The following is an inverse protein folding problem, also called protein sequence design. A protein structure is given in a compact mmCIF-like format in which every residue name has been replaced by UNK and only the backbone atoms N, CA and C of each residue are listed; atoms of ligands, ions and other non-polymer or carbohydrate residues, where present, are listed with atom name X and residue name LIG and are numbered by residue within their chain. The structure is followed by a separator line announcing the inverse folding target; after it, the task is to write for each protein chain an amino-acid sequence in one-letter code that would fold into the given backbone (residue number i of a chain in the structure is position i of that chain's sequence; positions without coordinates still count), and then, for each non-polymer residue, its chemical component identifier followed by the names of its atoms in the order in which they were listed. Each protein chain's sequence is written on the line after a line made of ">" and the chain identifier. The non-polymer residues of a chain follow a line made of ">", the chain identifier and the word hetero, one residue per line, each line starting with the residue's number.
data_IF_263003179696
#
_entry.id   IF_263003179696
#
_cell.length_a   1.000
_cell.length_b   1.000
_cell.length_c   1.000
_cell.angle_alpha   90.00
_cell.angle_beta   90.00
_cell.angle_gamma   90.00
#
_symmetry.space_group_name_H-M   'P 1'
#
loop_
_entity.id
_entity.type
_entity.pdbx_description
1 polymer ?
#
# COMPACT_ATOMS: atom_id res chain seq x y z
N UNK A 1 2.32 -14.81 -26.36
CA UNK A 1 2.22 -13.40 -27.11
C UNK A 1 0.78 -12.19 -26.00
N UNK A 2 0.95 -11.14 -26.17
CA UNK A 2 0.31 -10.04 -25.23
C UNK A 2 -1.32 -10.24 -26.18
N UNK A 3 -2.55 -10.40 -25.29
CA UNK A 3 -3.48 -9.75 -25.67
C UNK A 3 -3.36 -8.17 -26.48
N UNK A 4 -4.11 -8.32 -27.77
CA UNK A 4 -4.78 -6.18 -28.06
C UNK A 4 -5.31 -6.10 -27.12
N UNK A 5 -5.32 -4.92 -26.95
CA UNK A 5 -5.91 -3.71 -26.12
C UNK A 5 -7.36 -3.46 -26.68
N UNK A 6 -8.43 -3.60 -26.01
CA UNK A 6 -9.71 -3.76 -26.68
C UNK A 6 -10.07 -1.75 -27.22
N UNK A 7 -10.79 -2.07 -27.83
CA UNK A 7 -10.96 -0.30 -28.81
C UNK A 7 -11.61 0.76 -27.90
N UNK A 8 -10.67 1.66 -27.88
CA UNK A 8 -11.41 2.82 -26.74
C UNK A 8 -10.81 2.89 -25.51
N UNK A 9 -10.21 1.78 -25.18
CA UNK A 9 -8.99 1.79 -23.59
C UNK A 9 -7.77 2.49 -23.96
N UNK A 10 -8.34 3.52 -23.40
CA UNK A 10 -7.04 4.68 -22.88
C UNK A 10 -6.53 4.48 -21.42
N UNK A 11 -5.17 3.99 -21.65
CA UNK A 11 -4.47 3.67 -20.18
C UNK A 11 -4.33 5.32 -19.43
N UNK A 12 -5.18 5.34 -18.47
CA UNK A 12 -5.09 6.76 -17.89
C UNK A 12 -3.64 6.86 -17.29
N UNK A 13 -2.80 7.43 -17.88
CA UNK A 13 -1.36 7.52 -17.10
C UNK A 13 -0.90 7.98 -16.27
N UNK A 14 -0.30 7.63 -15.11
CA UNK A 14 -0.24 8.37 -13.74
C UNK A 14 1.40 8.85 -13.81
N UNK A 15 0.99 10.18 -14.60
CA UNK A 15 2.27 10.83 -14.90
C UNK A 15 3.26 11.29 -13.50
N UNK A 16 2.52 11.66 -12.47
CA UNK A 16 2.94 12.17 -10.86
C UNK A 16 2.61 11.14 -9.84
N UNK A 17 3.71 11.17 -9.37
CA UNK A 17 3.80 10.47 -8.03
C UNK A 17 2.40 11.22 -6.60
N UNK A 18 1.86 10.52 -6.81
CA UNK A 18 0.91 11.03 -5.31
C UNK A 18 1.27 10.70 -3.85
N UNK A 19 1.91 11.81 -3.53
CA UNK A 19 2.28 11.33 -2.27
C UNK A 19 1.04 11.03 -1.19
N UNK A 20 -0.20 11.64 -1.32
CA UNK A 20 -1.01 11.74 -0.85
C UNK A 20 -1.38 10.34 -0.18
N UNK A 21 -1.65 9.17 -1.41
CA UNK A 21 -2.09 8.19 -1.48
C UNK A 21 -0.97 7.22 -0.93
N UNK A 22 0.36 7.71 -0.75
CA UNK A 22 1.46 7.08 0.02
C UNK A 22 1.15 6.67 1.16
N UNK A 23 1.16 8.27 1.87
CA UNK A 23 0.86 8.23 2.91
C UNK A 23 -0.47 7.71 3.15
N UNK A 24 -1.32 7.77 2.79
CA UNK A 24 -2.99 7.12 3.01
C UNK A 24 -2.67 5.14 3.42
N UNK A 25 -1.81 4.79 2.18
CA UNK A 25 -1.82 3.72 2.26
C UNK A 25 -0.79 3.20 3.74
N UNK A 26 0.09 3.66 3.79
CA UNK A 26 0.63 3.66 5.16
C UNK A 26 -0.28 3.84 6.67
N UNK A 27 -0.87 4.56 6.62
CA UNK A 27 -2.38 4.35 7.66
C UNK A 27 -2.54 3.76 7.60
N UNK A 28 -3.22 3.08 6.60
CA UNK A 28 -4.27 2.04 6.52
C UNK A 28 -3.84 1.11 7.05
N UNK A 29 -2.51 0.72 6.42
CA UNK A 29 -1.68 -0.52 7.08
C UNK A 29 -1.91 -0.30 9.04
N UNK A 30 -1.09 0.78 9.33
CA UNK A 30 -0.97 0.93 10.18
C UNK A 30 -2.59 0.66 11.27
N UNK A 31 -3.20 1.44 10.75
CA UNK A 31 -4.85 0.94 11.45
C UNK A 31 -4.95 -0.49 11.36
N UNK A 32 -5.52 -1.01 10.41
CA UNK A 32 -5.29 -2.90 10.11
C UNK A 32 -4.16 -3.29 10.92
N UNK A 33 -2.92 -3.31 10.80
CA UNK A 33 -2.00 -4.04 12.20
C UNK A 33 -2.78 -3.56 13.70
N UNK A 34 -2.63 -2.19 14.29
CA UNK A 34 -3.48 -2.15 15.78
C UNK A 34 -4.63 -2.90 15.68
N UNK A 35 -5.26 -3.01 14.77
CA UNK A 35 -7.12 -3.60 14.85
C UNK A 35 -6.59 -4.87 14.82
N UNK A 36 -5.75 -5.67 14.29
CA UNK A 36 -5.41 -7.17 14.89
C UNK A 36 -4.75 -7.21 15.81
N UNK A 37 -3.37 -6.37 16.62
CA UNK A 37 -3.23 -6.72 17.77
C UNK A 37 -4.24 -6.46 18.88
N UNK A 38 -4.91 -5.38 18.09
CA UNK A 38 -5.93 -5.21 19.70
C UNK A 38 -7.15 -6.85 19.79
N UNK A 39 -7.47 -7.76 18.55
CA UNK A 39 -7.79 -8.56 18.53
C UNK A 39 -7.28 -9.51 18.99
N UNK A 40 -5.44 -9.95 18.50
CA UNK A 40 -4.87 -10.66 19.32
C UNK A 40 -4.80 -10.90 20.64
N UNK A 41 -4.92 -9.55 21.24
CA UNK A 41 -4.48 -9.41 22.72
C UNK A 41 -6.23 -9.37 23.38
N UNK A 42 -6.79 -9.42 23.23
CA UNK A 42 -8.29 -9.73 23.11
C UNK A 42 -8.76 -11.28 23.44
N UNK A 43 -7.75 -11.76 22.44
CA UNK A 43 -8.19 -13.56 22.21
C UNK A 43 -7.15 -13.60 23.09
N UNK A 44 -6.02 -13.53 23.49
CA UNK A 44 -4.95 -14.35 24.03
C UNK A 44 -5.35 -13.77 26.12
N UNK A 45 -6.31 -13.01 26.18
CA UNK A 45 -6.65 -12.93 27.53
C UNK A 45 -7.85 -13.82 28.16
N UNK A 46 -8.62 -14.51 26.84
CA UNK A 46 -9.43 -15.53 27.06
C UNK A 46 -9.06 -16.91 28.24
N UNK A 47 -10.16 -16.73 28.65
CA UNK A 47 -9.45 -17.28 30.09
C UNK A 47 -8.67 -19.29 30.16
N UNK A 48 -7.92 -19.21 30.51
CA UNK A 48 -7.12 -20.51 30.12
C UNK A 48 -6.07 -20.26 29.04
N UNK A 49 -5.49 -19.62 29.02
CA UNK A 49 -4.06 -19.46 28.41
C UNK A 49 -3.08 -18.70 29.14
N UNK A 50 -2.13 -18.75 29.93
CA UNK A 50 -0.80 -17.80 30.78
C UNK A 50 -0.07 -17.09 29.40
N UNK A 51 -0.50 -16.70 28.49
CA UNK A 51 0.29 -15.75 27.34
C UNK A 51 0.35 -14.27 28.34
N UNK A 52 1.86 -14.37 28.16
CA UNK A 52 2.09 -12.95 28.75
C UNK A 52 1.87 -11.77 27.95
N UNK A 53 1.42 -10.52 28.50
CA UNK A 53 0.89 -9.76 27.87
C UNK A 53 2.07 -8.75 26.99
N UNK A 54 1.51 -8.84 25.35
CA UNK A 54 2.23 -8.31 24.50
C UNK A 54 2.69 -6.88 25.03
N UNK A 55 4.51 -6.99 25.14
CA UNK A 55 5.05 -6.02 25.62
C UNK A 55 4.72 -4.84 24.68
N UNK A 56 4.57 -3.46 25.25
CA UNK A 56 4.07 -2.21 24.51
C UNK A 56 5.52 -1.92 23.23
N UNK A 57 6.68 -2.55 23.13
CA UNK A 57 7.91 -2.26 22.03
C UNK A 57 7.46 -3.37 20.90
N UNK A 58 6.81 -4.43 21.73
CA UNK A 58 6.16 -5.33 20.18
C UNK A 58 5.56 -4.68 19.27
N UNK A 59 4.12 -3.59 20.07
CA UNK A 59 3.27 -2.76 19.24
C UNK A 59 3.87 -2.14 18.22
N UNK A 60 4.72 -1.19 18.86
CA UNK A 60 5.53 -0.34 18.07
C UNK A 60 5.93 -0.52 16.86
N UNK A 61 6.60 -1.73 16.90
CA UNK A 61 7.53 -2.16 16.00
C UNK A 61 6.30 -3.09 15.26
N UNK A 62 5.77 -3.66 15.34
CA UNK A 62 4.69 -4.23 14.48
C UNK A 62 4.11 -3.49 13.47
N UNK A 63 3.45 -2.36 14.30
CA UNK A 63 2.64 -1.04 13.32
C UNK A 63 3.66 -0.40 12.79
N UNK A 64 5.05 0.16 13.02
CA UNK A 64 6.13 0.43 12.32
C UNK A 64 6.28 -0.01 11.16
N UNK A 65 6.47 -1.29 11.43
CA UNK A 65 6.68 -2.25 10.22
C UNK A 65 5.35 -2.21 9.32
N UNK A 66 4.45 -2.64 9.68
CA UNK A 66 3.60 -2.36 9.08
C UNK A 66 3.01 -1.01 8.20
N UNK A 67 2.97 -0.22 8.39
CA UNK A 67 2.98 1.14 8.01
C UNK A 67 4.13 1.41 6.99
N UNK A 68 5.29 0.95 7.14
CA UNK A 68 6.73 0.91 6.06
C UNK A 68 6.00 0.08 5.05
N UNK A 69 5.41 -1.16 5.53
CA UNK A 69 5.60 -1.64 3.96
C UNK A 69 4.16 -1.53 3.48
N UNK A 70 3.03 -0.48 3.88
CA UNK A 70 2.10 0.06 3.10
C UNK A 70 2.39 1.50 2.41
N UNK A 71 3.58 2.05 2.76
CA UNK A 71 4.45 3.12 2.25
C UNK A 71 5.12 2.68 1.12
N UNK A 72 6.08 1.57 1.54
CA UNK A 72 6.99 0.79 0.53
C UNK A 72 6.12 0.20 -0.79
N UNK A 73 4.81 -0.45 -0.29
CA UNK A 73 4.18 -0.75 -1.52
C UNK A 73 3.41 -0.18 -2.33
N UNK A 74 3.25 0.82 -1.78
CA UNK A 74 2.14 1.89 -2.92
C UNK A 74 3.24 2.51 -3.55
N UNK A 75 4.56 3.06 -2.29
CA UNK A 75 5.91 3.57 -3.66
C UNK A 75 5.81 2.79 -4.81
N UNK A 76 6.00 1.58 -4.41
CA UNK A 76 6.88 0.64 -6.06
C UNK A 76 5.47 0.39 -6.87
N UNK A 77 4.28 0.56 -6.52
CA UNK A 77 3.19 0.18 -7.33
C UNK A 77 2.87 1.87 -8.11
N UNK A 78 3.30 2.72 -7.58
CA UNK A 78 3.14 3.83 -8.60
C UNK A 78 4.44 4.07 -9.77
N UNK A 79 5.84 3.76 -8.93
CA UNK A 79 6.84 3.45 -9.76
C UNK A 79 6.81 2.52 -10.82
N UNK A 80 6.27 1.28 -10.53
CA UNK A 80 5.75 0.44 -11.69
C UNK A 80 4.66 1.07 -12.70
N UNK A 81 4.00 1.87 -12.38
CA UNK A 81 2.54 2.79 -12.83
C UNK A 81 3.69 3.62 -13.88
N UNK A 82 4.13 4.51 -13.10
CA UNK A 82 5.12 5.57 -13.79
C UNK A 82 6.02 4.60 -15.12
N UNK A 83 7.02 4.02 -15.06
CA UNK A 83 7.47 2.94 -15.63
C UNK A 83 7.23 1.90 -16.87
N UNK A 84 5.81 2.04 -16.72
CA UNK A 84 5.09 1.13 -17.55
C UNK A 84 4.49 2.22 -18.96
N UNK A 85 5.14 3.57 -18.45
CA UNK A 85 5.20 4.58 -19.41
C UNK A 85 6.29 4.96 -20.01
N UNK A 86 7.46 4.80 -20.52
CA UNK A 86 8.51 5.25 -22.14
C UNK A 86 9.57 3.83 -22.24
N UNK A 87 10.35 4.15 -23.61
CA UNK A 87 10.17 5.70 -24.29
C UNK A 87 9.66 5.44 -25.65
N UNK A 88 8.73 6.36 -26.48
CA UNK A 88 8.60 6.34 -27.83
C UNK A 88 7.21 6.42 -28.03
N UNK A 89 6.35 6.79 -27.06
CA UNK A 89 4.66 7.03 -27.30
C UNK A 89 4.32 7.77 -27.65
N UNK A 90 3.17 8.58 -28.83
CA UNK A 90 3.29 10.24 -29.17
C UNK A 90 2.78 10.66 -28.31
N UNK A 91 3.81 12.24 -28.01
CA UNK A 91 3.82 13.24 -27.26
C UNK A 91 2.09 14.13 -27.96
N UNK A 92 1.07 13.78 -27.06
CA UNK A 92 -0.51 14.08 -27.09
C UNK A 92 0.13 15.94 -27.20
N UNK A 93 0.63 16.02 -28.65
CA UNK A 93 0.21 17.18 -29.57
C UNK A 93 -1.13 17.72 -29.30
N UNK A 94 -1.80 17.53 -28.25
CA UNK A 94 -2.91 18.91 -28.28
C UNK A 94 -2.63 19.86 -27.68
N UNK A 95 -2.25 21.05 -28.37
CA UNK A 95 -2.19 22.25 -28.40
C UNK A 95 -3.66 22.72 -28.68
N UNK A 96 -4.70 23.18 -28.13
CA UNK A 96 -5.75 24.12 -28.20
C UNK A 96 -6.88 22.86 -27.73
#
# INVERSE_FOLDING_TARGET
>A
MPLPRPAGYQPRRQLRVDRRRIVLAGVINVCAALLLLSLAHRVSRTPGQLLPPIHPRFWVLVSGVAGFCGIWGESLRQIGLTRRGEPGGPLDERED
#
